data_IF_163038697886
#
_entry.id   IF_163038697886
#
_cell.length_a   1.000
_cell.length_b   1.000
_cell.length_c   1.000
_cell.angle_alpha   90.00
_cell.angle_beta   90.00
_cell.angle_gamma   90.00
#
_symmetry.space_group_name_H-M   'P 1'
#
loop_
_entity.id
_entity.type
_entity.pdbx_description
1 polymer ?
#
# COMPACT_ATOMS: atom_id res chain seq x y z
N UNK A 1 -10.73 -11.68 -0.85
CA UNK A 1 -9.75 -12.33 -1.20
C UNK A 1 -8.67 -11.12 -1.16
N UNK A 2 -7.77 -10.96 -0.20
CA UNK A 2 -7.32 -9.76 -0.48
C UNK A 2 -5.38 -9.77 -0.97
N UNK A 3 -5.06 -9.06 -2.42
CA UNK A 3 -3.36 -9.57 -2.42
C UNK A 3 -3.23 -8.22 -3.05
N UNK A 4 -1.70 -7.94 -2.42
CA UNK A 4 -1.16 -6.87 -2.35
C UNK A 4 -0.21 -7.19 -3.46
N UNK A 5 0.13 -5.76 -4.25
CA UNK A 5 0.87 -5.66 -5.70
C UNK A 5 2.03 -3.98 -5.94
N UNK A 6 2.90 -4.75 -6.29
CA UNK A 6 3.73 -4.07 -6.46
C UNK A 6 4.45 -3.58 -8.11
N UNK A 7 4.08 -2.19 -8.23
CA UNK A 7 4.29 -2.07 -9.56
C UNK A 7 5.31 -0.94 -10.14
N UNK A 8 5.90 -0.70 -11.12
CA UNK A 8 6.71 -0.03 -11.82
C UNK A 8 5.93 1.37 -12.31
N UNK A 9 6.35 2.79 -12.42
CA UNK A 9 5.80 3.88 -12.48
C UNK A 9 4.57 3.93 -14.15
N UNK A 10 5.48 2.91 -14.74
CA UNK A 10 4.50 1.93 -16.11
C UNK A 10 3.76 1.45 -15.94
N UNK A 11 3.01 0.75 -14.68
CA UNK A 11 2.16 -0.41 -14.21
C UNK A 11 2.34 -1.65 -14.91
N UNK A 12 4.01 -2.27 -14.84
CA UNK A 12 4.56 -3.43 -14.91
C UNK A 12 4.62 -3.77 -13.57
N UNK A 13 4.28 -5.12 -13.49
CA UNK A 13 3.65 -5.82 -12.17
C UNK A 13 5.44 -5.93 -11.93
N UNK A 14 6.23 -5.86 -10.70
CA UNK A 14 7.34 -6.39 -9.68
C UNK A 14 7.10 -7.31 -9.21
N UNK A 15 5.96 -7.35 -8.15
CA UNK A 15 5.80 -8.27 -7.31
C UNK A 15 3.90 -8.36 -6.89
N UNK A 16 3.73 -9.77 -6.48
CA UNK A 16 2.19 -10.13 -5.85
C UNK A 16 2.44 -10.69 -4.68
N UNK A 17 2.11 -10.81 -3.83
CA UNK A 17 1.81 -11.15 -2.27
C UNK A 17 0.84 -12.56 -2.23
N UNK A 18 1.05 -13.50 -1.56
CA UNK A 18 0.42 -14.65 -1.26
C UNK A 18 -1.18 -13.93 -0.92
N UNK A 19 -2.09 -14.78 -1.70
CA UNK A 19 -3.86 -14.43 -1.23
C UNK A 19 -4.34 -14.33 0.95
N UNK A 20 -4.47 -13.36 1.11
CA UNK A 20 -4.99 -13.17 2.22
C UNK A 20 -7.47 -13.17 2.38
N UNK A 21 -7.44 -13.59 2.82
CA UNK A 21 -8.62 -13.22 3.28
C UNK A 21 -9.40 -11.84 2.87
N UNK A 22 -10.46 -11.88 2.64
CA UNK A 22 -11.17 -10.71 1.92
C UNK A 22 -11.18 -9.83 2.81
N UNK A 23 -11.79 -10.41 4.28
CA UNK A 23 -11.73 -9.37 5.42
C UNK A 23 -10.96 -8.94 5.67
N UNK A 24 -9.71 -9.06 5.53
CA UNK A 24 -7.60 -8.38 6.39
C UNK A 24 -7.79 -6.84 5.56
N UNK A 25 -8.22 -5.85 6.23
CA UNK A 25 -7.82 -4.52 5.93
C UNK A 25 -6.34 -4.42 5.00
N UNK A 26 -6.15 -3.26 3.82
CA UNK A 26 -5.17 -3.34 3.18
C UNK A 26 -3.65 -3.41 3.92
N UNK A 27 -3.83 -2.14 4.85
CA UNK A 27 -2.91 -1.91 5.48
C UNK A 27 -2.24 -3.15 6.60
N UNK A 28 -3.64 -4.09 6.77
CA UNK A 28 -3.13 -5.00 7.72
C UNK A 28 -2.27 -6.54 6.88
N UNK A 29 -2.94 -6.17 5.44
CA UNK A 29 -2.42 -6.89 4.45
C UNK A 29 -0.86 -6.94 3.82
N UNK A 30 -0.37 -5.57 3.56
CA UNK A 30 0.61 -4.78 3.27
C UNK A 30 1.81 -5.17 4.92
N UNK A 31 1.54 -4.29 5.98
CA UNK A 31 2.17 -4.80 6.81
C UNK A 31 2.38 -6.52 7.11
N UNK A 32 1.84 -7.00 7.28
CA UNK A 32 1.84 -8.70 7.45
C UNK A 32 2.84 -9.27 6.36
N UNK A 33 3.10 -9.03 4.95
CA UNK A 33 3.69 -8.67 3.40
C UNK A 33 5.27 -8.36 4.03
N UNK A 34 5.20 -7.20 4.82
CA UNK A 34 6.78 -5.92 5.10
C UNK A 34 6.99 -5.31 4.23
N UNK A 35 5.55 -4.33 3.50
CA UNK A 35 5.52 -3.90 1.98
C UNK A 35 6.21 -2.21 2.82
N UNK A 36 5.22 -2.27 4.16
CA UNK A 36 5.75 -0.99 4.24
C UNK A 36 6.74 -0.99 4.89
N UNK A 37 8.28 -1.98 5.44
CA UNK A 37 9.17 -1.77 6.15
C UNK A 37 10.28 -1.92 5.01
N UNK A 38 10.18 -2.88 3.88
CA UNK A 38 10.53 -2.64 2.79
C UNK A 38 11.17 -0.93 2.12
N UNK A 39 9.96 -0.61 1.94
CA UNK A 39 9.70 1.20 1.65
C UNK A 39 10.67 1.86 2.04
N UNK A 40 10.35 1.69 3.69
CA UNK A 40 10.89 2.28 4.89
C UNK A 40 12.78 2.11 4.41
N UNK A 41 13.35 0.87 4.33
CA UNK A 41 13.96 0.46 4.05
C UNK A 41 15.13 1.16 3.05
N UNK A 42 14.20 0.55 1.74
CA UNK A 42 14.44 1.67 0.45
C UNK A 42 14.75 2.88 0.32
N UNK A 43 13.83 3.58 1.45
CA UNK A 43 13.71 5.25 0.62
C UNK A 43 12.86 5.46 -0.21
N UNK A 44 12.33 4.62 -0.70
CA UNK A 44 11.55 4.40 -2.15
C UNK A 44 10.24 4.76 -2.22
N UNK A 45 9.97 6.28 -2.75
CA UNK A 45 8.23 7.19 -2.52
C UNK A 45 7.68 5.82 -3.21
N UNK A 46 6.49 5.27 -2.72
CA UNK A 46 5.55 4.78 -2.96
C UNK A 46 4.02 5.41 -3.02
N UNK A 47 3.26 5.12 -4.13
CA UNK A 47 2.19 5.68 -4.16
C UNK A 47 1.13 4.63 -4.04
N UNK A 48 0.37 4.77 -2.79
CA UNK A 48 -0.87 3.82 -2.39
C UNK A 48 -2.38 4.45 -2.08
N UNK A 49 -3.02 3.05 -2.52
CA UNK A 49 -4.91 3.95 -2.27
C UNK A 49 -4.82 4.25 -0.93
N UNK A 50 -6.38 4.99 -0.89
CA UNK A 50 -6.57 5.69 0.20
C UNK A 50 -6.66 5.01 1.44
N UNK A 51 -6.77 3.44 1.25
CA UNK A 51 -6.57 2.60 2.47
C UNK A 51 -5.14 2.61 3.51
N UNK A 52 -4.42 3.07 2.91
CA UNK A 52 -2.97 2.69 3.52
C UNK A 52 -2.41 3.79 4.06
N UNK A 53 -3.80 4.84 4.16
CA UNK A 53 -3.33 5.94 4.94
C UNK A 53 -2.72 5.35 6.51
N UNK A 54 -1.58 6.14 7.15
CA UNK A 54 -0.89 5.32 8.04
C UNK A 54 0.13 4.61 7.86
N UNK A 55 0.82 4.08 6.74
CA UNK A 55 1.21 3.26 6.18
C UNK A 55 2.86 3.67 6.35
N UNK A 56 3.28 4.61 7.19
CA UNK A 56 4.49 5.17 7.12
C UNK A 56 4.96 6.66 5.91
N UNK A 57 6.38 7.04 6.38
CA UNK A 57 6.78 7.77 5.49
C UNK A 57 7.02 8.35 4.54
N UNK A 58 7.27 6.68 3.72
CA UNK A 58 7.52 6.80 2.47
C UNK A 58 6.13 6.21 1.30
N UNK A 59 5.22 5.64 2.29
CA UNK A 59 3.79 5.79 1.39
C UNK A 59 3.20 7.39 1.19
N UNK A 60 2.66 7.64 0.11
CA UNK A 60 1.95 8.58 -0.08
C UNK A 60 0.53 8.27 -0.73
N UNK A 61 0.05 8.78 0.07
CA UNK A 61 -1.85 8.42 -0.35
C UNK A 61 -2.47 9.41 -0.70
N UNK A 62 -3.72 9.63 -1.77
CA UNK A 62 -4.26 10.54 -2.23
C UNK A 62 -5.20 11.14 -0.68
N UNK A 63 -5.18 12.72 -0.79
CA UNK A 63 -6.11 13.55 0.01
C UNK A 63 -7.55 12.78 0.52
N UNK A 64 -8.05 12.84 1.68
CA UNK A 64 -9.70 12.43 1.67
C UNK A 64 -10.34 14.13 1.09
N UNK A 65 -11.26 13.85 -0.08
CA UNK A 65 -12.01 15.30 0.23
C UNK A 65 -12.72 15.34 1.37
N UNK A 66 -12.21 16.88 2.01
CA UNK A 66 -13.18 17.01 2.63
C UNK A 66 -14.43 17.47 2.63
N UNK A 67 -15.28 17.23 3.75
CA UNK A 67 -16.87 17.52 3.26
C UNK A 67 -16.57 19.53 3.24
N UNK A 68 -16.53 19.74 1.78
CA UNK A 68 -16.89 21.65 2.69
C UNK A 68 -18.50 21.14 2.41
N UNK A 69 -18.33 21.76 3.66
CA UNK A 69 -19.83 22.38 4.36
C UNK A 69 -20.47 23.60 4.10
#
# INVERSE_FOLDING_TARGET
>A
MNVQVLTDPFGRLLWASSALPGSTHDLTAARSHGITDAHAASGIKCRADKAYQGAGCHVRVPFRRRRLK
#
